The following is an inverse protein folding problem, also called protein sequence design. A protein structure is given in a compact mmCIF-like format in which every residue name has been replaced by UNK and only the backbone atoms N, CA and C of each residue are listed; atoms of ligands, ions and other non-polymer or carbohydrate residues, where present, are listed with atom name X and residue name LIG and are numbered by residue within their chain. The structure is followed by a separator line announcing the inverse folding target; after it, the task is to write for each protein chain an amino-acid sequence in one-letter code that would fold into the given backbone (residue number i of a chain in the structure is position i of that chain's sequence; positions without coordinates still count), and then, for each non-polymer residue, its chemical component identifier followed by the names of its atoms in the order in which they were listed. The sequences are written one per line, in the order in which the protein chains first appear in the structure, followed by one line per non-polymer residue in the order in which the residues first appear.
data_IF_085805573094
#
_entry.id   IF_085805573094
#
_cell.length_a   1.000
_cell.length_b   1.000
_cell.length_c   1.000
_cell.angle_alpha   90.00
_cell.angle_beta   90.00
_cell.angle_gamma   90.00
#
_symmetry.space_group_name_H-M   'P 1'
#
loop_
_entity.id
_entity.type
_entity.pdbx_description
1 polymer ?
#
# COMPACT_ATOMS: atom_id res chain seq x y z
N UNK A 1 33.26 -3.02 32.14
CA UNK A 1 32.73 -4.00 31.28
C UNK A 1 31.37 -4.11 31.15
N UNK A 2 31.02 -3.62 29.76
CA UNK A 2 29.72 -2.80 29.52
C UNK A 2 29.13 -3.86 28.84
N UNK A 3 27.87 -4.43 29.77
CA UNK A 3 27.51 -5.29 29.62
C UNK A 3 26.96 -5.26 27.84
N UNK A 4 26.96 -5.54 26.60
CA UNK A 4 26.31 -5.53 25.53
C UNK A 4 25.11 -6.31 25.42
N UNK A 5 24.28 -5.70 25.60
CA UNK A 5 22.87 -6.46 25.56
C UNK A 5 22.60 -6.84 24.26
N UNK A 6 22.66 -8.22 24.50
CA UNK A 6 22.57 -8.85 23.16
C UNK A 6 21.12 -8.64 22.65
N UNK A 7 20.59 -8.08 22.29
CA UNK A 7 19.03 -7.69 21.84
C UNK A 7 18.81 -9.17 21.20
N UNK A 8 17.42 -9.81 21.82
CA UNK A 8 17.60 -10.82 21.25
C UNK A 8 16.47 -10.63 19.85
N UNK A 9 17.00 -11.50 18.79
CA UNK A 9 16.54 -11.37 17.32
C UNK A 9 14.85 -11.87 17.49
N UNK A 10 14.00 -10.97 16.95
CA UNK A 10 12.41 -11.01 17.01
C UNK A 10 12.48 -12.89 16.35
N UNK A 11 11.65 -13.66 16.52
CA UNK A 11 11.97 -14.80 15.31
C UNK A 11 10.93 -14.46 14.41
N UNK A 12 11.90 -15.01 13.13
CA UNK A 12 11.26 -14.76 11.74
C UNK A 12 9.48 -14.80 11.01
N UNK A 13 9.38 -14.06 10.39
CA UNK A 13 7.73 -14.34 9.86
C UNK A 13 7.83 -14.89 8.66
N UNK A 14 6.99 -15.76 8.30
CA UNK A 14 7.22 -16.73 7.30
C UNK A 14 6.24 -16.38 6.32
N UNK A 15 6.36 -15.22 5.23
CA UNK A 15 5.50 -15.22 4.54
C UNK A 15 5.28 -16.32 3.40
N UNK A 16 3.76 -17.02 3.06
CA UNK A 16 3.35 -17.79 2.70
C UNK A 16 3.85 -17.75 1.37
N UNK A 17 3.52 -18.87 0.27
CA UNK A 17 4.14 -18.85 -1.23
C UNK A 17 2.66 -18.14 -1.92
N UNK A 18 1.71 -18.25 -1.65
CA UNK A 18 0.05 -17.51 -2.19
C UNK A 18 0.34 -16.16 -1.89
N UNK A 19 1.00 -15.08 -0.98
CA UNK A 19 0.67 -13.77 -0.93
C UNK A 19 0.91 -13.48 -1.93
N UNK A 20 0.21 -11.87 -2.60
CA UNK A 20 0.37 -11.20 -3.36
C UNK A 20 0.84 -10.08 -2.83
N UNK A 21 0.71 -9.70 -1.65
CA UNK A 21 1.16 -8.04 -1.21
C UNK A 21 1.65 -7.90 0.01
N UNK A 22 2.75 -7.26 0.30
CA UNK A 22 3.22 -6.62 1.40
C UNK A 22 2.75 -5.12 1.67
N UNK A 23 1.63 -5.05 2.15
CA UNK A 23 1.28 -3.68 2.48
C UNK A 23 1.68 -2.91 3.73
N UNK A 24 3.16 -2.34 3.62
CA UNK A 24 3.58 -1.27 5.28
C UNK A 24 2.53 0.33 5.37
N UNK A 25 1.60 0.38 5.72
CA UNK A 25 0.83 1.68 5.82
C UNK A 25 2.10 2.41 7.22
N UNK A 26 3.48 2.90 7.07
CA UNK A 26 4.12 3.55 8.12
C UNK A 26 3.77 5.37 8.11
N UNK A 27 2.77 5.50 7.54
CA UNK A 27 2.43 6.94 7.82
C UNK A 27 0.59 6.73 6.99
N UNK A 28 -0.27 7.38 7.80
CA UNK A 28 -1.58 7.59 7.27
C UNK A 28 -2.08 8.94 7.28
N UNK A 29 -1.04 10.01 7.45
CA UNK A 29 -0.92 11.63 7.02
C UNK A 29 -0.42 11.78 5.41
N UNK A 30 -1.06 12.74 5.18
CA UNK A 30 -1.23 13.09 3.80
C UNK A 30 -0.92 14.52 3.52
N UNK A 31 -0.16 15.35 2.79
CA UNK A 31 -0.18 16.29 2.59
C UNK A 31 -1.20 17.11 1.53
N UNK A 32 -1.77 16.21 1.08
CA UNK A 32 -2.74 15.99 -0.23
C UNK A 32 -4.34 16.01 0.24
N UNK A 33 -5.29 16.65 -0.32
CA UNK A 33 -6.63 16.61 0.62
C UNK A 33 -7.30 16.09 -0.58
N UNK A 34 -7.64 15.34 -1.09
CA UNK A 34 -7.85 14.51 -2.57
C UNK A 34 -9.22 14.43 -2.02
N UNK A 35 -10.35 14.76 -2.72
CA UNK A 35 -11.67 14.04 -2.55
C UNK A 35 -12.13 12.83 -2.36
N UNK A 36 -12.02 12.15 -3.78
CA UNK A 36 -11.73 10.98 -4.15
C UNK A 36 -10.53 9.90 -3.31
N UNK A 37 -10.08 10.11 -2.42
CA UNK A 37 -8.91 9.47 -2.01
C UNK A 37 -9.49 8.10 -1.18
N UNK A 38 -9.13 6.81 -1.61
CA UNK A 38 -9.55 5.87 -1.37
C UNK A 38 -9.39 5.65 0.21
N UNK A 39 -8.21 5.79 0.86
CA UNK A 39 -8.18 5.78 2.04
C UNK A 39 -8.91 6.38 2.91
N UNK A 40 -10.11 7.12 2.49
CA UNK A 40 -11.62 7.97 2.85
C UNK A 40 -12.55 7.53 2.47
N UNK A 41 -12.36 6.49 1.49
CA UNK A 41 -14.05 5.61 1.11
C UNK A 41 -14.75 5.23 2.39
N UNK A 42 -13.96 5.18 3.83
CA UNK A 42 -15.57 4.73 4.60
C UNK A 42 -15.79 5.80 5.34
N UNK A 43 -17.07 6.00 5.73
CA UNK A 43 -17.93 7.39 5.99
C UNK A 43 -17.57 7.25 7.33
N UNK A 44 -16.86 5.66 8.29
CA UNK A 44 -16.40 5.48 9.37
C UNK A 44 -14.83 5.57 9.76
N UNK A 45 -14.14 5.91 8.66
CA UNK A 45 -12.67 6.09 8.89
C UNK A 45 -12.30 6.26 10.07
N UNK A 46 -11.33 5.91 10.35
CA UNK A 46 -10.37 6.29 12.01
C UNK A 46 -9.55 6.66 11.48
N UNK A 47 -9.39 6.83 10.11
CA UNK A 47 -7.62 7.59 9.80
C UNK A 47 -7.00 8.66 10.98
N UNK A 48 -8.08 9.96 11.36
CA UNK A 48 -7.53 11.00 11.76
C UNK A 48 -6.59 9.96 13.20
N UNK A 49 -7.79 9.19 13.73
CA UNK A 49 -7.17 8.58 15.11
C UNK A 49 -5.37 7.92 15.12
N UNK A 50 -5.47 6.90 13.88
CA UNK A 50 -4.52 6.04 13.25
C UNK A 50 -3.37 7.36 12.92
N UNK A 51 -3.65 8.30 12.16
CA UNK A 51 -2.43 9.15 11.96
C UNK A 51 -1.80 9.92 12.92
N UNK A 52 -2.35 9.87 14.39
CA UNK A 52 -1.56 10.81 15.33
C UNK A 52 -0.32 9.87 16.16
N UNK A 53 -0.68 8.58 15.65
CA UNK A 53 0.42 7.01 16.47
C UNK A 53 1.07 6.38 15.51
N UNK A 54 2.21 6.64 15.25
CA UNK A 54 3.17 6.02 14.79
C UNK A 54 3.88 5.29 15.17
N UNK A 55 4.91 4.00 15.16
CA UNK A 55 5.89 3.10 15.52
C UNK A 55 7.24 3.87 15.17
N UNK A 56 8.02 3.33 15.70
CA UNK A 56 9.26 4.66 15.21
C UNK A 56 10.28 3.95 14.27
N UNK A 57 11.18 4.92 13.97
CA UNK A 57 11.69 3.90 12.61
C UNK A 57 12.50 2.40 12.63
N UNK A 58 13.54 2.41 13.99
CA UNK A 58 13.65 1.47 14.23
C UNK A 58 12.81 0.08 14.61
N UNK A 59 11.71 0.67 15.12
CA UNK A 59 10.72 -0.62 14.98
C UNK A 59 9.97 -0.94 14.09
N UNK A 60 10.05 0.03 12.88
CA UNK A 60 9.32 -0.81 11.50
C UNK A 60 10.50 -1.57 10.85
N UNK A 61 12.01 -0.88 11.27
CA UNK A 61 13.01 -1.46 10.13
C UNK A 61 13.36 -2.94 11.19
N UNK A 62 12.89 -2.91 12.35
CA UNK A 62 12.98 -4.34 12.66
C UNK A 62 12.19 -5.45 12.58
N UNK A 63 10.95 -4.74 12.21
CA UNK A 63 9.45 -5.61 12.02
C UNK A 63 9.62 -5.74 10.62
N UNK A 64 10.29 -5.34 9.43
CA UNK A 64 10.81 -5.25 8.07
C UNK A 64 11.61 -6.45 8.09
N UNK A 65 12.74 -6.58 9.17
CA UNK A 65 14.26 -7.57 8.92
C UNK A 65 13.66 -8.67 9.57
N UNK A 66 12.44 -9.11 9.97
CA UNK A 66 11.61 -9.96 10.56
C UNK A 66 11.21 -11.36 9.44
N UNK A 67 10.89 -10.21 8.01
CA UNK A 67 10.00 -11.27 7.31
C UNK A 67 11.13 -11.59 6.60
N UNK A 68 10.57 -13.21 6.63
CA UNK A 68 11.11 -14.45 5.59
C UNK A 68 10.70 -14.58 4.27
N UNK A 69 11.07 -13.28 3.21
CA UNK A 69 10.26 -13.35 1.67
C UNK A 69 10.63 -14.57 1.25
N UNK A 70 11.84 -15.19 1.34
CA UNK A 70 12.40 -15.95 0.18
C UNK A 70 12.24 -15.39 -1.39
N UNK A 71 11.91 -14.83 -1.53
CA UNK A 71 11.76 -14.32 -2.90
C UNK A 71 11.82 -12.62 -3.22
N UNK A 72 12.32 -12.54 -4.54
CA UNK A 72 12.23 -10.91 -5.15
C UNK A 72 10.98 -10.47 -5.77
N UNK A 73 9.92 -11.17 -5.77
CA UNK A 73 9.20 -10.83 -6.56
C UNK A 73 8.03 -10.19 -5.77
N UNK A 74 8.19 -10.29 -4.54
CA UNK A 74 7.38 -9.76 -3.63
C UNK A 74 7.95 -8.69 -2.46
N UNK A 75 8.31 -7.35 -2.86
CA UNK A 75 9.22 -5.87 -2.25
C UNK A 75 7.76 -5.72 -1.53
N UNK A 76 8.54 -5.78 -0.53
CA UNK A 76 7.47 -4.78 1.17
C UNK A 76 7.08 -3.29 0.21
N UNK A 77 5.89 -3.18 0.18
CA UNK A 77 5.53 -2.02 -0.12
C UNK A 77 5.32 -0.70 0.82
N UNK A 78 6.16 0.06 1.11
CA UNK A 78 5.93 1.62 1.94
C UNK A 78 5.07 2.44 1.71
N UNK A 79 4.03 2.39 1.91
CA UNK A 79 2.51 3.32 1.53
C UNK A 79 1.76 4.22 2.69
N UNK A 80 0.69 4.36 2.57
CA UNK A 80 -0.22 4.85 3.34
C UNK A 80 -1.20 6.20 2.78
N UNK A 81 -0.92 6.90 3.71
CA UNK A 81 -1.11 8.54 2.95
C UNK A 81 0.01 9.01 2.14
N UNK A 82 0.98 9.55 2.89
CA UNK A 82 2.09 9.83 2.27
C UNK A 82 2.97 9.09 2.86
N UNK A 83 3.72 8.38 2.66
CA UNK A 83 4.75 7.59 3.20
C UNK A 83 5.86 8.67 3.94
N UNK A 84 6.40 9.53 3.26
CA UNK A 84 7.90 9.95 3.32
C UNK A 84 7.24 11.10 4.25
N UNK A 85 6.36 11.32 5.15
CA UNK A 85 6.14 12.50 6.16
C UNK A 85 6.24 11.47 7.50
N UNK A 86 6.70 10.21 7.41
CA UNK A 86 7.31 9.89 8.46
C UNK A 86 8.53 10.68 9.26
N UNK A 87 8.39 10.73 10.17
CA UNK A 87 9.71 11.34 10.91
C UNK A 87 11.62 10.81 10.52
N UNK A 88 10.80 8.94 9.99
CA UNK A 88 12.09 8.31 10.28
C UNK A 88 12.35 7.67 8.98
N UNK A 89 11.31 7.78 7.87
CA UNK A 89 11.40 7.44 6.41
C UNK A 89 12.65 6.85 6.02
N UNK A 90 13.87 7.43 6.03
CA UNK A 90 15.02 7.35 5.93
C UNK A 90 15.96 6.39 6.89
N UNK A 91 15.78 6.20 7.94
CA UNK A 91 15.89 5.19 8.96
C UNK A 91 14.86 3.96 8.93
N UNK A 92 14.20 4.06 7.93
CA UNK A 92 13.39 2.56 7.72
C UNK A 92 13.61 2.07 6.74
N UNK A 93 14.51 2.92 5.74
CA UNK A 93 15.04 2.64 4.29
C UNK A 93 16.25 2.02 4.67
N UNK A 94 16.76 3.07 5.21
CA UNK A 94 18.23 2.73 5.74
C UNK A 94 19.36 1.38 6.88
N UNK A 95 17.74 1.09 7.69
CA UNK A 95 17.75 -0.05 8.45
C UNK A 95 17.38 -0.96 7.77
N UNK A 96 16.26 -1.25 7.05
CA UNK A 96 16.10 -2.28 6.00
C UNK A 96 17.35 -3.49 5.85
N UNK A 97 17.18 -4.11 5.83
CA UNK A 97 18.29 -5.61 5.25
C UNK A 97 18.39 -4.92 3.65
N UNK A 98 19.57 -5.34 2.82
CA UNK A 98 19.41 -5.22 1.57
C UNK A 98 19.35 -6.03 0.89
N UNK A 99 19.11 -7.73 1.18
CA UNK A 99 18.08 -9.04 1.05
C UNK A 99 16.42 -8.37 0.73
N UNK A 100 15.94 -7.40 1.47
CA UNK A 100 14.79 -7.36 1.34
C UNK A 100 14.39 -6.09 0.59
N UNK A 101 13.81 -6.25 -0.77
CA UNK A 101 13.43 -5.43 -1.82
C UNK A 101 11.98 -4.16 -1.71
N UNK A 102 12.68 -3.04 -1.74
CA UNK A 102 11.13 -2.39 -1.23
C UNK A 102 10.51 -1.26 -2.35
N UNK A 103 9.32 -1.40 -2.19
CA UNK A 103 8.71 -0.45 -3.34
C UNK A 103 8.19 0.74 -2.58
N UNK A 104 8.13 2.18 -3.10
CA UNK A 104 7.42 3.33 -2.26
C UNK A 104 6.08 3.37 -3.23
N UNK A 105 4.55 3.76 -2.57
CA UNK A 105 3.60 4.55 -3.21
C UNK A 105 3.79 6.11 -2.52
N UNK A 106 3.83 7.19 -3.42
CA UNK A 106 4.15 8.82 -3.03
C UNK A 106 3.86 9.53 -3.59
N UNK A 107 3.12 10.46 -3.27
CA UNK A 107 3.02 11.72 -4.32
C UNK A 107 3.62 12.16 -4.93
N UNK A 108 5.46 12.64 -4.23
CA UNK A 108 6.55 12.74 -4.69
C UNK A 108 6.77 14.22 -4.17
N UNK A 109 6.08 14.43 -3.30
CA UNK A 109 6.04 15.96 -2.53
C UNK A 109 7.47 16.85 -1.92
N UNK A 110 8.21 14.94 -1.74
CA UNK A 110 9.32 15.62 -1.13
C UNK A 110 10.95 16.10 -2.24
N UNK A 111 12.12 16.81 -1.30
CA UNK A 111 12.85 17.35 -2.32
C UNK A 111 13.86 15.77 -2.95
N UNK A 112 13.73 15.92 -4.15
CA UNK A 112 14.57 14.99 -4.75
C UNK A 112 16.10 14.41 -4.27
N UNK A 113 16.96 16.01 -3.99
CA UNK A 113 17.90 15.45 -3.90
C UNK A 113 18.21 14.82 -2.86
N UNK A 114 17.61 15.94 -1.35
CA UNK A 114 17.86 15.40 -0.29
C UNK A 114 17.46 13.68 -0.29
N UNK A 115 16.22 13.13 -0.91
CA UNK A 115 16.06 11.49 -1.59
C UNK A 115 17.34 11.06 -1.86
N UNK A 116 17.64 11.09 -2.76
CA UNK A 116 19.20 10.70 -3.83
C UNK A 116 20.09 10.76 -2.88
N UNK A 117 20.43 11.57 -1.94
CA UNK A 117 21.55 11.51 -0.78
C UNK A 117 20.96 10.93 0.22
N UNK A 118 19.84 10.58 0.66
CA UNK A 118 19.63 9.75 1.83
C UNK A 118 19.08 8.28 1.72
N UNK A 119 18.92 8.15 0.17
CA UNK A 119 18.41 6.80 -0.23
C UNK A 119 19.53 5.96 -1.45
N UNK A 120 19.98 4.46 -0.60
CA UNK A 120 20.55 4.01 -1.51
C UNK A 120 20.22 3.58 -3.09
N UNK A 121 20.14 3.45 -3.63
CA UNK A 121 19.33 3.02 -5.44
C UNK A 121 18.88 1.63 -4.89
N UNK A 122 19.76 1.09 -4.50
CA UNK A 122 19.43 -0.33 -4.64
C UNK A 122 18.44 -1.13 -3.60
N UNK A 123 17.97 -0.02 -2.92
CA UNK A 123 16.53 -0.36 -1.99
C UNK A 123 15.40 -0.36 -3.03
N UNK A 124 15.47 0.10 -3.69
CA UNK A 124 14.48 0.42 -4.96
C UNK A 124 14.44 0.20 -6.64
N UNK A 125 15.42 -0.92 -6.33
CA UNK A 125 16.12 -1.83 -7.80
C UNK A 125 15.69 -3.27 -7.61
N UNK A 126 14.95 -3.70 -8.60
CA UNK A 126 14.90 -5.45 -8.59
C UNK A 126 14.17 -5.45 -10.06
N UNK A 127 14.04 -6.43 -10.62
CA UNK A 127 13.57 -6.67 -12.13
C UNK A 127 12.40 -7.12 -11.67
N UNK A 128 11.76 -5.70 -12.91
CA UNK A 128 9.80 -6.06 -12.31
C UNK A 128 9.61 -5.56 -13.34
N UNK A 129 8.30 -5.86 -13.79
CA UNK A 129 7.42 -5.33 -15.02
C UNK A 129 6.70 -3.79 -14.53
N UNK A 130 7.08 -3.22 -13.30
CA UNK A 130 6.63 -1.80 -13.06
C UNK A 130 7.79 -1.10 -12.25
N UNK A 131 7.77 0.10 -11.97
CA UNK A 131 8.25 0.86 -11.07
C UNK A 131 8.33 0.67 -9.87
N UNK A 132 9.78 0.43 -8.81
CA UNK A 132 9.32 0.26 -7.65
C UNK A 132 9.32 1.35 -6.96
N UNK A 133 9.51 2.60 -7.57
CA UNK A 133 8.98 3.96 -7.16
C UNK A 133 8.13 4.23 -7.74
N UNK A 134 6.92 4.54 -7.26
CA UNK A 134 5.39 4.60 -8.16
C UNK A 134 4.90 6.19 -7.55
N UNK A 135 4.59 7.10 -8.48
CA UNK A 135 4.43 8.49 -7.79
C UNK A 135 2.71 8.64 -8.29
N UNK A 136 2.09 9.17 -7.50
CA UNK A 136 0.91 9.07 -7.96
C UNK A 136 0.23 10.94 -8.13
N UNK A 137 -0.09 10.54 -9.28
CA UNK A 137 -0.65 11.96 -10.27
C UNK A 137 -1.81 12.14 -9.85
N UNK A 138 -2.48 13.18 -9.06
CA UNK A 138 -3.50 13.71 -8.95
C UNK A 138 -3.93 15.45 -9.46
N UNK A 139 -4.51 14.82 -10.62
CA UNK A 139 -5.01 16.46 -11.07
C UNK A 139 -5.71 17.15 -10.12
N UNK A 140 -5.01 18.72 -10.41
CA UNK A 140 -5.67 19.66 -9.02
C UNK A 140 -5.35 19.48 -7.58
N UNK A 141 -4.16 18.83 -7.58
CA UNK A 141 -3.71 18.54 -6.45
C UNK A 141 -1.87 18.47 -5.71
N UNK A 142 -1.37 17.88 -7.24
CA UNK A 142 -0.22 17.79 -7.31
C UNK A 142 0.12 18.56 -8.92
N UNK A 143 1.26 19.22 -9.03
CA UNK A 143 1.93 19.58 -10.52
C UNK A 143 2.36 18.64 -11.16
N UNK A 144 1.55 18.47 -12.90
CA UNK A 144 2.18 17.39 -13.78
C UNK A 144 3.77 17.70 -13.86
N UNK A 145 4.25 19.00 -14.31
CA UNK A 145 5.57 19.21 -14.76
C UNK A 145 6.70 19.07 -13.88
N UNK A 146 6.40 19.63 -12.18
CA UNK A 146 7.65 19.22 -11.17
C UNK A 146 7.33 17.97 -10.90
N UNK A 147 6.06 16.82 -11.22
CA UNK A 147 6.63 15.26 -10.88
C UNK A 147 7.27 14.69 -11.99
N UNK A 148 7.24 15.39 -13.49
CA UNK A 148 8.24 15.27 -14.66
C UNK A 148 9.34 15.19 -14.28
N UNK A 149 9.74 16.57 -14.20
CA UNK A 149 10.83 16.98 -13.91
C UNK A 149 11.70 15.82 -12.47
N UNK A 150 11.15 16.01 -11.08
CA UNK A 150 11.74 15.37 -10.56
C UNK A 150 11.73 13.50 -10.38
N UNK A 151 11.01 13.20 -11.67
CA UNK A 151 10.93 11.92 -11.88
C UNK A 151 12.59 11.91 -12.94
N UNK A 152 12.61 12.59 -13.83
CA UNK A 152 13.98 12.62 -14.51
C UNK A 152 14.96 12.72 -13.96
N UNK A 153 14.98 13.77 -12.75
CA UNK A 153 15.77 13.88 -11.72
C UNK A 153 16.41 12.48 -10.98
N UNK A 154 15.34 11.88 -10.74
CA UNK A 154 15.71 10.61 -10.15
C UNK A 154 16.07 9.54 -10.66
N UNK A 155 15.44 9.33 -12.15
CA UNK A 155 16.24 8.31 -13.09
C UNK A 155 17.39 8.90 -13.46
N UNK A 156 17.96 10.23 -13.53
CA UNK A 156 19.18 10.58 -14.02
C UNK A 156 20.45 9.85 -12.63
N UNK A 157 19.92 9.44 -11.51
CA UNK A 157 20.41 9.31 -10.34
C UNK A 157 20.49 7.80 -10.19
N UNK A 158 19.54 7.28 -11.01
CA UNK A 158 19.82 5.44 -11.32
C UNK A 158 18.04 4.80 -10.63
N UNK A 159 17.30 5.74 -10.12
CA UNK A 159 15.87 5.00 -9.81
C UNK A 159 14.69 5.01 -10.52
N UNK A 160 14.50 4.08 -10.60
CA UNK A 160 13.14 3.25 -11.67
C UNK A 160 11.60 4.04 -11.19
N UNK A 161 11.42 4.95 -11.57
CA UNK A 161 10.41 5.95 -11.17
C UNK A 161 9.30 6.11 -12.20
N UNK A 162 7.84 5.74 -11.90
CA UNK A 162 6.74 5.18 -12.73
C UNK A 162 5.93 6.16 -12.29
N UNK A 163 5.17 7.26 -12.93
CA UNK A 163 4.02 8.19 -12.46
C UNK A 163 2.65 7.34 -12.91
N UNK A 164 1.47 7.22 -11.86
CA UNK A 164 0.41 6.73 -11.83
C UNK A 164 -0.77 7.71 -11.80
N UNK A 165 -1.86 7.72 -12.82
CA UNK A 165 -3.26 8.28 -12.64
C UNK A 165 -4.20 7.74 -12.17
N UNK A 166 -4.86 7.96 -11.92
CA UNK A 166 -6.35 7.71 -12.08
C UNK A 166 -7.34 8.43 -12.86
N UNK A 167 -7.51 7.39 -14.05
CA UNK A 167 -8.35 8.15 -15.45
C UNK A 167 -10.16 7.60 -15.08
N UNK A 168 -10.30 9.08 -14.98
CA UNK A 168 -11.83 9.14 -14.95
C UNK A 168 -12.81 9.90 -16.29
N UNK A 169 -13.57 9.74 -16.81
CA UNK A 169 -14.20 10.15 -17.89
C UNK A 169 -13.57 11.90 -17.59
N UNK A 170 -14.11 12.99 -16.60
CA UNK A 170 -14.02 13.57 -16.66
C UNK A 170 -12.41 14.61 -16.80
N UNK A 171 -11.29 13.28 -16.54
CA UNK A 171 -10.21 14.15 -16.54
C UNK A 171 -9.32 13.42 -17.76
N UNK A 172 -9.74 12.27 -18.34
CA UNK A 172 -9.91 11.85 -19.80
C UNK A 172 -8.44 12.13 -21.00
N UNK A 173 -9.01 13.32 -21.23
CA UNK A 173 -8.38 14.07 -22.19
C UNK A 173 -6.79 14.58 -21.49
N UNK A 174 -7.31 15.32 -20.52
CA UNK A 174 -5.43 15.42 -19.68
C UNK A 174 -5.03 14.56 -19.49
N UNK A 175 -4.74 13.30 -18.96
CA UNK A 175 -4.78 12.41 -18.87
C UNK A 175 -3.83 11.42 -19.87
N UNK A 176 -4.45 11.63 -21.24
CA UNK A 176 -3.71 11.05 -21.87
C UNK A 176 -2.92 11.89 -23.00
N UNK A 177 -3.34 13.36 -22.77
CA UNK A 177 -1.92 14.02 -23.30
C UNK A 177 -0.77 14.08 -22.08
N UNK A 178 -0.59 14.02 -21.18
CA UNK A 178 0.08 13.68 -19.85
C UNK A 178 0.82 12.47 -20.15
N UNK A 179 0.12 10.89 -20.45
CA UNK A 179 0.57 10.21 -20.43
C UNK A 179 1.42 10.26 -21.88
N UNK A 180 0.92 10.43 -23.14
CA UNK A 180 1.41 11.04 -24.29
C UNK A 180 3.24 11.77 -23.77
N UNK A 181 3.24 12.85 -23.22
CA UNK A 181 4.20 13.90 -22.94
C UNK A 181 5.35 12.62 -21.85
N UNK A 182 4.44 12.08 -21.19
CA UNK A 182 5.50 11.35 -20.43
C UNK A 182 6.32 10.00 -21.44
N UNK A 183 5.48 9.29 -22.27
CA UNK A 183 5.79 8.56 -23.27
C UNK A 183 7.30 9.39 -23.78
N UNK A 184 6.90 10.20 -24.40
CA UNK A 184 7.88 11.31 -25.56
C UNK A 184 9.11 11.14 -24.73
N UNK A 185 9.19 11.22 -22.88
CA UNK A 185 10.02 11.59 -22.30
C UNK A 185 10.81 10.28 -21.71
N UNK A 186 10.28 9.13 -22.11
CA UNK A 186 10.90 7.87 -21.48
C UNK A 186 10.28 7.67 -20.48
N UNK A 187 9.38 7.74 -19.81
CA UNK A 187 8.78 8.19 -18.53
C UNK A 187 7.83 7.00 -18.07
N UNK A 188 7.96 5.99 -17.41
CA UNK A 188 6.69 5.26 -17.17
C UNK A 188 5.90 5.44 -16.81
N UNK A 189 4.50 6.06 -17.31
CA UNK A 189 3.08 6.84 -17.01
C UNK A 189 2.09 5.27 -17.13
N UNK A 190 1.35 5.25 -16.15
CA UNK A 190 -0.15 4.07 -16.35
C UNK A 190 -0.98 4.40 -15.26
N UNK A 191 -2.07 4.04 -16.24
CA UNK A 191 -3.48 4.76 -15.29
C UNK A 191 -3.90 3.68 -14.92
N UNK A 192 -4.86 3.81 -13.07
CA UNK A 192 -5.23 2.33 -12.72
C UNK A 192 -6.95 2.86 -13.02
N UNK A 193 -7.43 2.02 -12.91
CA UNK A 193 -9.42 2.20 -12.92
C UNK A 193 -9.44 2.95 -11.63
N UNK A 194 -10.38 3.85 -11.69
CA UNK A 194 -11.11 4.43 -10.77
C UNK A 194 -11.97 3.43 -10.25
N UNK A 195 -12.22 3.31 -8.34
CA UNK A 195 -12.42 2.76 -7.91
C UNK A 195 -13.56 3.42 -6.83
N UNK A 196 -14.75 2.88 -6.36
CA UNK A 196 -15.95 3.92 -5.90
C UNK A 196 -17.51 4.07 -6.65
N UNK A 197 -18.04 4.46 -5.77
CA UNK A 197 -19.52 4.97 -5.95
C UNK A 197 -19.39 6.27 -6.11
N UNK A 198 -19.87 6.77 -7.26
CA UNK A 198 -19.80 8.47 -7.81
C UNK A 198 -20.97 9.07 -7.24
N UNK A 199 -22.19 8.16 -7.21
CA UNK A 199 -23.37 8.67 -6.48
C UNK A 199 -24.48 7.80 -7.06
N UNK A 200 -23.94 7.50 -8.77
CA UNK A 200 -24.98 6.54 -9.44
C UNK A 200 -24.85 5.12 -9.22
N UNK A 201 -23.64 4.45 -10.01
CA UNK A 201 -23.09 3.79 -9.75
C UNK A 201 -21.47 3.12 -9.40
N UNK A 202 -21.06 2.05 -9.22
CA UNK A 202 -20.16 1.57 -8.67
C UNK A 202 -18.92 1.42 -9.75
N UNK A 203 -17.72 1.93 -10.20
CA UNK A 203 -16.89 1.83 -11.05
C UNK A 203 -15.65 0.70 -10.48
N UNK A 204 -15.17 0.03 -11.22
CA UNK A 204 -14.78 -1.43 -10.95
C UNK A 204 -14.95 -2.66 -11.46
N UNK A 205 -14.15 -3.58 -11.65
CA UNK A 205 -14.65 -5.02 -11.77
C UNK A 205 -14.52 -5.85 -10.50
N UNK A 206 -15.75 -6.08 -9.41
CA UNK A 206 -15.51 -6.93 -8.34
C UNK A 206 -16.17 -8.21 -8.35
N UNK A 207 -15.47 -9.40 -7.64
CA UNK A 207 -15.80 -10.51 -7.83
C UNK A 207 -17.07 -10.93 -6.55
N UNK A 208 -17.20 -9.37 -5.48
CA UNK A 208 -18.12 -9.51 -4.45
C UNK A 208 -19.16 -8.34 -4.49
N UNK A 209 -19.72 -8.08 -5.53
CA UNK A 209 -20.49 -6.83 -5.77
C UNK A 209 -21.33 -6.61 -4.68
N UNK A 210 -21.59 -7.49 -3.93
CA UNK A 210 -22.59 -7.04 -3.18
C UNK A 210 -21.62 -6.48 -1.30
N UNK A 211 -20.70 -7.07 -1.37
CA UNK A 211 -19.53 -6.58 -0.47
C UNK A 211 -18.88 -5.51 0.02
N UNK A 212 -19.54 -4.20 -1.15
CA UNK A 212 -19.34 -2.88 -1.30
C UNK A 212 -21.19 -1.96 -1.34
N UNK A 213 -22.08 -2.81 -0.84
CA UNK A 213 -22.90 -2.45 -0.99
C UNK A 213 -23.48 -0.97 0.04
N UNK A 214 -22.58 -1.09 1.32
CA UNK A 214 -22.64 -0.18 1.98
C UNK A 214 -24.19 -0.07 2.90
N UNK A 215 -25.14 -0.71 2.65
CA UNK A 215 -26.49 -0.60 2.64
C UNK A 215 -26.48 -1.66 4.39
N UNK A 216 -26.55 -2.70 3.95
CA UNK A 216 -26.36 -3.90 5.15
C UNK A 216 -25.26 -4.55 5.55
N UNK A 217 -25.05 -5.06 6.78
CA UNK A 217 -24.07 -5.72 7.23
C UNK A 217 -24.30 -7.49 7.37
N UNK A 218 -23.35 -8.40 6.46
CA UNK A 218 -23.77 -9.39 7.07
C UNK A 218 -22.29 -9.99 7.63
N UNK A 219 -22.62 -11.41 7.69
CA UNK A 219 -21.53 -12.79 8.18
C UNK A 219 -20.87 -12.92 7.06
N UNK A 220 -19.69 -13.75 7.45
CA UNK A 220 -19.12 -14.44 6.77
C UNK A 220 -17.51 -14.97 6.95
N UNK A 221 -16.75 -15.98 6.23
CA UNK A 221 -15.88 -16.51 6.54
C UNK A 221 -15.13 -15.97 5.23
N UNK A 222 -13.43 -15.05 5.68
CA UNK A 222 -13.04 -14.41 5.09
C UNK A 222 -11.63 -14.40 5.25
N UNK A 223 -10.67 -14.87 3.84
CA UNK A 223 -8.91 -15.21 4.10
C UNK A 223 -8.59 -14.20 3.06
N UNK A 224 -7.16 -13.41 3.71
CA UNK A 224 -6.52 -12.47 2.26
C UNK A 224 -5.18 -13.26 2.25
N UNK A 225 -4.56 -12.70 1.15
CA UNK A 225 -3.45 -13.02 0.62
C UNK A 225 -2.36 -11.83 0.95
N UNK A 226 -2.97 -10.85 1.73
CA UNK A 226 -1.71 -9.68 1.90
C UNK A 226 -1.59 -9.09 3.20
N UNK A 227 -0.40 -8.97 3.43
CA UNK A 227 0.00 -8.83 5.29
C UNK A 227 0.12 -7.33 4.98
N UNK A 228 -1.00 -6.93 5.68
CA UNK A 228 -1.33 -5.39 6.24
C UNK A 228 -0.54 -4.80 7.47
N UNK A 229 0.04 -3.83 7.47
CA UNK A 229 0.25 -3.69 8.89
C UNK A 229 -0.12 -2.42 8.76
N UNK A 230 -0.23 -1.28 9.76
CA UNK A 230 -0.52 -0.12 10.31
C UNK A 230 0.09 0.79 10.71
N UNK A 231 0.26 2.55 10.68
CA UNK A 231 0.97 2.84 11.06
C UNK A 231 1.57 2.56 12.94
N UNK A 232 0.90 1.87 13.60
CA UNK A 232 0.99 1.73 14.86
C UNK A 232 1.78 0.00 14.74
N UNK A 233 1.96 -0.15 13.59
CA UNK A 233 2.56 -2.10 13.86
C UNK A 233 1.41 -2.69 14.06
N UNK A 234 0.46 -2.77 14.30
CA UNK A 234 -0.86 -3.70 14.51
C UNK A 234 -1.61 -4.34 13.03
N UNK A 235 -1.22 -5.32 12.50
CA UNK A 235 -1.71 -6.14 11.48
C UNK A 235 -3.16 -6.13 11.12
N UNK A 236 -3.38 -6.36 10.60
CA UNK A 236 -5.13 -6.04 9.74
C UNK A 236 -4.99 -6.97 8.61
N UNK A 237 -6.47 -7.83 9.08
CA UNK A 237 -6.76 -8.76 7.65
C UNK A 237 -7.16 -8.08 6.44
N UNK A 238 -7.72 -6.84 6.53
CA UNK A 238 -7.46 -6.28 5.09
C UNK A 238 -7.74 -4.77 4.99
N UNK A 239 -8.03 -3.73 3.97
CA UNK A 239 -7.56 -2.36 3.76
C UNK A 239 -9.04 -1.92 4.59
N UNK A 240 -10.44 -2.31 4.77
CA UNK A 240 -11.76 -2.00 5.36
C UNK A 240 -11.29 -2.22 7.14
N UNK A 241 -10.62 -3.24 7.10
CA UNK A 241 -10.57 -3.24 8.66
C UNK A 241 -9.56 -2.11 9.04
N UNK A 242 -8.48 -2.16 8.28
CA UNK A 242 -7.24 -0.82 8.61
C UNK A 242 -7.82 0.45 8.46
N UNK A 243 -8.65 0.92 7.73
CA UNK A 243 -8.82 2.13 7.62
C UNK A 243 -10.09 2.44 8.57
N UNK A 244 -10.90 1.44 8.80
CA UNK A 244 -12.00 1.33 10.14
C UNK A 244 -11.42 1.46 11.55
N UNK A 245 -10.24 1.08 11.67
CA UNK A 245 -9.27 0.73 12.81
C UNK A 245 -10.11 -0.37 13.63
N UNK A 246 -10.47 -1.43 13.04
CA UNK A 246 -10.93 -2.34 13.28
C UNK A 246 -10.13 -3.05 14.25
N UNK A 247 -10.62 -4.60 15.07
CA UNK A 247 -9.56 -5.08 15.64
C UNK A 247 -8.68 -5.94 15.02
N UNK A 248 -7.11 -5.15 15.20
CA UNK A 248 -6.41 -6.29 14.61
C UNK A 248 -6.07 -7.61 14.75
N UNK A 249 -5.67 -8.74 14.11
CA UNK A 249 -5.47 -9.71 14.30
C UNK A 249 -3.94 -10.05 14.91
N UNK A 250 -3.12 -9.06 14.81
CA UNK A 250 -1.92 -9.36 16.40
C UNK A 250 -1.19 -7.81 15.95
N UNK A 251 0.72 -8.04 16.16
CA UNK A 251 1.24 -6.90 15.68
C UNK A 251 2.63 -7.73 15.55
N UNK A 252 3.26 -6.44 14.29
CA UNK A 252 4.23 -6.64 13.57
C UNK A 252 5.76 -7.35 14.47
N UNK A 253 5.37 -6.78 15.43
CA UNK A 253 6.47 -6.67 16.81
C UNK A 253 6.37 -7.99 17.94
N UNK A 254 5.19 -8.29 17.69
CA UNK A 254 4.75 -9.22 18.40
C UNK A 254 5.89 -10.77 18.40
N UNK A 255 6.48 -11.45 19.08
CA UNK A 255 7.42 -12.47 19.08
C UNK A 255 6.24 -13.92 18.45
N UNK A 256 5.30 -13.74 18.88
CA UNK A 256 4.74 -14.92 18.38
C UNK A 256 3.60 -14.77 17.33
N UNK A 257 3.50 -13.71 16.70
CA UNK A 257 2.80 -13.08 15.41
C UNK A 257 3.11 -13.96 14.78
N UNK A 258 2.39 -15.04 13.86
CA UNK A 258 2.51 -15.91 12.74
C UNK A 258 1.55 -15.56 11.99
N UNK A 259 1.72 -15.63 10.43
CA UNK A 259 0.62 -15.62 9.53
C UNK A 259 -0.04 -16.74 9.40
N UNK A 260 -1.26 -17.00 10.05
CA UNK A 260 -1.95 -18.11 9.54
C UNK A 260 -3.07 -18.00 8.53
N UNK A 261 -2.62 -18.87 7.45
CA UNK A 261 -4.00 -18.87 6.56
C UNK A 261 -5.37 -19.38 6.47
N UNK A 262 -5.94 -18.84 7.41
CA UNK A 262 -7.14 -19.44 7.69
C UNK A 262 -7.90 -18.42 7.28
N UNK A 263 -9.56 -19.05 7.01
CA UNK A 263 -10.75 -18.00 7.04
C UNK A 263 -10.94 -17.66 8.15
N UNK A 264 -11.37 -16.02 8.46
CA UNK A 264 -11.87 -15.70 10.10
C UNK A 264 -13.18 -14.84 9.74
N UNK A 265 -13.96 -15.35 10.76
CA UNK A 265 -15.33 -14.54 10.79
C UNK A 265 -15.36 -13.08 10.49
N UNK A 266 -15.95 -12.39 9.67
CA UNK A 266 -16.34 -11.13 9.53
C UNK A 266 -17.58 -10.84 9.64
N UNK A 267 -17.47 -10.12 10.12
CA UNK A 267 -19.26 -9.24 10.49
C UNK A 267 -19.88 -7.54 9.92
N UNK A 268 -18.60 -7.86 8.82
CA UNK A 268 -18.63 -6.43 7.65
C UNK A 268 -18.71 -6.48 6.57
N UNK A 269 -18.89 -8.21 6.41
CA UNK A 269 -19.37 -7.94 4.55
C UNK A 269 -20.86 -6.95 4.14
N UNK A 270 -20.44 -6.57 3.22
CA UNK A 270 -21.61 -4.74 2.86
C UNK A 270 -20.62 -3.89 2.93
N UNK A 271 -19.76 -3.78 3.90
CA UNK A 271 -18.85 -2.51 3.96
C UNK A 271 -17.29 -3.07 3.70
N UNK A 272 -17.22 -3.87 2.69
CA UNK A 272 -15.28 -4.21 2.37
C UNK A 272 -14.89 -2.59 1.64
N UNK A 273 -13.77 -2.78 1.54
CA UNK A 273 -13.25 -1.62 0.87
C UNK A 273 -13.61 -2.36 -0.49
N UNK A 274 -13.15 -1.94 -1.79
CA UNK A 274 -13.36 -1.86 -2.73
C UNK A 274 -11.45 -2.47 -3.54
N UNK A 275 -10.74 -1.98 -3.02
CA UNK A 275 -9.54 -2.86 -3.76
C UNK A 275 -8.58 -4.06 -2.10
N UNK A 276 -9.91 -4.53 -1.83
CA UNK A 276 -9.99 -5.55 -0.80
C UNK A 276 -10.53 -6.41 -2.06
N UNK A 277 -11.38 -6.45 -2.96
CA UNK A 277 -12.55 -7.20 -3.68
C UNK A 277 -12.59 -7.27 -5.05
N UNK A 278 -11.93 -5.94 -5.48
CA UNK A 278 -11.59 -5.72 -7.02
C UNK A 278 -11.08 -7.15 -7.64
N UNK A 279 -11.16 -7.45 -8.94
CA UNK A 279 -10.60 -7.67 -9.52
C UNK A 279 -9.56 -7.49 -10.21
N UNK A 280 -8.18 -7.70 -9.99
CA UNK A 280 -6.59 -7.21 -10.37
C UNK A 280 -5.46 -8.43 -10.95
N UNK A 281 -4.87 -7.79 -11.20
CA UNK A 281 -3.34 -8.69 -11.41
C UNK A 281 -2.65 -9.27 -10.13
N UNK A 282 -2.72 -10.15 -10.67
CA UNK A 282 -1.50 -11.04 -9.05
C UNK A 282 -0.07 -10.34 -9.08
N UNK A 283 0.67 -10.86 -7.98
CA UNK A 283 2.53 -10.26 -7.88
C UNK A 283 2.65 -10.83 -9.15
N UNK A 284 2.02 -11.66 -9.65
CA UNK A 284 2.73 -12.12 -10.90
C UNK A 284 2.47 -11.51 -12.67
N UNK A 285 1.40 -10.71 -12.41
CA UNK A 285 0.98 -10.35 -13.96
C UNK A 285 -0.26 -10.54 -14.07
N UNK A 286 -1.22 -11.45 -14.13
CA UNK A 286 -1.81 -12.47 -14.29
C UNK A 286 -3.34 -11.99 -13.76
N UNK A 287 -4.11 -11.52 -14.78
CA UNK A 287 -5.99 -11.15 -14.40
C UNK A 287 -6.48 -12.03 -13.80
N UNK A 288 -7.15 -11.76 -12.99
CA UNK A 288 -8.53 -12.70 -12.20
C UNK A 288 -8.42 -12.54 -11.03
N UNK A 289 -7.27 -12.01 -10.14
CA UNK A 289 -6.68 -12.26 -8.82
C UNK A 289 -7.83 -11.01 -7.89
N UNK A 290 -7.97 -11.77 -7.01
CA UNK A 290 -8.57 -10.34 -5.60
C UNK A 290 -7.94 -11.02 -4.14
N UNK A 291 -8.14 -9.62 -3.97
CA UNK A 291 -7.19 -10.10 -2.42
C UNK A 291 -7.69 -10.93 -1.27
N UNK A 292 -8.38 -11.06 -1.63
CA UNK A 292 -9.45 -11.83 -0.43
C UNK A 292 -10.28 -12.60 -1.35
N UNK A 293 -10.39 -14.12 -0.92
CA UNK A 293 -11.56 -15.02 -0.97
C UNK A 293 -12.65 -15.06 0.53
N UNK A 294 -14.05 -14.86 0.18
CA UNK A 294 -14.99 -15.20 1.09
C UNK A 294 -15.67 -15.72 0.69
N UNK A 295 -16.52 -16.57 1.89
CA UNK A 295 -17.53 -17.18 1.79
C UNK A 295 -18.53 -17.56 2.58
N UNK A 296 -19.68 -18.20 3.01
CA UNK A 296 -20.74 -18.47 4.39
C UNK A 296 -21.26 -17.24 4.51
N UNK A 297 -21.74 -16.47 3.78
CA UNK A 297 -22.21 -15.04 3.74
C UNK A 297 -23.54 -15.66 4.93
N UNK A 298 -23.87 -14.64 5.56
CA UNK A 298 -24.99 -15.12 6.26
C UNK A 298 -25.93 -13.62 6.58
N UNK A 299 -26.80 -13.06 6.78
CA UNK A 299 -27.60 -12.39 7.34
C UNK A 299 -27.07 -11.91 8.94
N UNK A 300 -26.80 -11.18 9.44
CA UNK A 300 -26.56 -10.41 11.15
C UNK A 300 -27.83 -11.17 11.82
N UNK A 301 -27.57 -11.94 13.03
CA UNK A 301 -28.90 -12.22 13.60
C UNK A 301 -28.75 -10.66 15.00
#
# INVERSE_FOLDING_TARGET
MSSLSTEHKLPEIIIPEDYNYLAFFISLNCNLKCHYCINLNDKNSARKDMAKHHMDGSDWAKAINRLNIGRDDLPVTLQGGEPTLHKDFYRIVNETDDSIKLDLLTNMAFDPEVFIRNVPVKKFTREAKYAAIRVSYHPGYNDIDELIKKTLRMADAGFYVGIYSVLVPENKEHIDDVMARCKGLGIDFRVKEYLGFDGEKWHGEYKYMDAISQHERKSCLCKTTELIAGPTGHVFRCHSDLYANRTPIGHILDPDFRIEQIFRPCDWYGFCNPCDIKVKTNRFQIFGHTSVEIKDIHELN
#
